data_IF_825290327819
#
_entry.id   IF_825290327819
#
_cell.length_a   1.000
_cell.length_b   1.000
_cell.length_c   1.000
_cell.angle_alpha   90.00
_cell.angle_beta   90.00
_cell.angle_gamma   90.00
#
_symmetry.space_group_name_H-M   'P 1'
#
loop_
_entity.id
_entity.type
_entity.pdbx_description
1 polymer ?
#
# COMPACT_ATOMS: atom_id res chain seq x y z
N UNK A 1 -11.49 -10.42 8.54
CA UNK A 1 -10.56 -11.37 7.72
C UNK A 1 -9.36 -10.06 7.26
N UNK A 2 -8.02 -10.21 7.24
CA UNK A 2 -7.05 -9.24 7.35
C UNK A 2 -6.39 -9.92 5.76
N UNK A 3 -5.91 -8.43 5.08
CA UNK A 3 -5.45 -9.02 4.15
C UNK A 3 -3.76 -8.42 4.39
N UNK A 4 -2.83 -9.12 3.67
CA UNK A 4 -1.82 -8.46 3.12
C UNK A 4 -1.31 -7.34 2.35
N UNK A 5 -0.28 -6.54 2.86
CA UNK A 5 -0.17 -5.66 1.92
C UNK A 5 1.18 -5.11 1.66
N UNK A 6 1.94 -5.62 0.75
CA UNK A 6 3.08 -5.01 0.58
C UNK A 6 3.72 -3.97 0.07
N UNK A 7 4.25 -2.77 1.33
CA UNK A 7 4.48 -1.33 0.83
C UNK A 7 6.39 -1.52 0.54
N UNK A 8 5.88 -1.08 -0.69
CA UNK A 8 7.37 -0.94 -1.20
C UNK A 8 7.76 0.86 -1.66
N UNK A 9 8.37 1.27 -0.19
CA UNK A 9 8.95 2.39 -0.33
C UNK A 9 10.10 2.68 -1.72
N UNK A 10 10.20 4.28 -1.95
CA UNK A 10 10.95 4.38 -2.82
C UNK A 10 12.21 4.41 -2.33
N UNK A 11 13.55 3.40 -2.78
CA UNK A 11 14.71 3.36 -2.05
C UNK A 11 14.48 2.02 -1.75
N UNK A 12 13.78 1.20 -1.85
CA UNK A 12 13.72 -0.66 -2.62
C UNK A 12 13.21 -0.98 -1.02
N UNK A 13 12.76 -0.11 0.04
CA UNK A 13 12.42 -1.29 1.84
C UNK A 13 11.39 -1.30 1.03
N UNK A 14 11.01 -2.79 1.48
CA UNK A 14 9.49 -2.99 1.77
C UNK A 14 8.78 -3.80 3.22
N UNK A 15 7.37 -3.61 3.35
CA UNK A 15 7.35 -3.76 4.47
C UNK A 15 5.97 -4.49 4.30
N UNK A 16 5.61 -5.57 5.58
CA UNK A 16 4.21 -6.33 4.86
C UNK A 16 3.12 -5.57 5.94
N UNK A 17 2.13 -5.12 5.66
CA UNK A 17 0.96 -4.62 6.44
C UNK A 17 0.00 -5.78 6.14
N UNK A 18 -0.85 -5.83 7.11
CA UNK A 18 -2.08 -6.35 7.55
C UNK A 18 -3.19 -5.45 7.95
N UNK A 19 -4.28 -5.59 6.64
CA UNK A 19 -5.46 -4.49 7.09
C UNK A 19 -6.37 -5.40 6.60
N UNK A 20 -7.85 -4.70 7.40
CA UNK A 20 -9.09 -5.43 6.98
C UNK A 20 -9.57 -4.59 5.76
N UNK A 21 -8.82 -3.49 5.36
CA UNK A 21 -9.38 -3.05 3.82
C UNK A 21 -7.86 -1.68 3.23
N UNK A 22 -8.19 -1.69 2.45
CA UNK A 22 -7.16 -1.02 1.20
C UNK A 22 -6.91 0.45 2.24
N UNK A 23 -8.45 0.59 2.23
CA UNK A 23 -8.34 2.11 3.19
C UNK A 23 -7.21 2.00 4.43
N UNK A 24 -7.76 1.06 5.32
CA UNK A 24 -6.96 1.20 6.26
C UNK A 24 -5.16 0.72 6.08
N UNK A 25 -5.15 -0.20 5.30
CA UNK A 25 -3.68 -0.12 4.78
C UNK A 25 -2.86 0.94 4.77
N UNK A 26 -3.56 1.82 3.91
CA UNK A 26 -3.16 3.17 3.41
C UNK A 26 -2.97 3.94 4.46
N UNK A 27 -4.09 4.10 5.27
CA UNK A 27 -4.02 4.81 6.55
C UNK A 27 -2.77 4.99 7.37
N UNK A 28 -2.47 3.38 7.62
CA UNK A 28 -1.53 3.48 8.66
C UNK A 28 -0.22 3.40 7.84
N UNK A 29 0.13 3.79 6.42
CA UNK A 29 1.18 3.93 5.63
C UNK A 29 1.12 5.39 6.03
N UNK A 30 0.41 6.34 5.57
CA UNK A 30 0.30 7.95 6.18
C UNK A 30 0.53 8.04 7.28
N UNK A 31 0.01 7.43 8.33
CA UNK A 31 0.48 7.48 9.79
C UNK A 31 1.58 7.71 10.00
N UNK A 32 2.60 7.01 9.66
CA UNK A 32 4.17 6.75 9.52
C UNK A 32 4.80 7.78 8.72
N UNK A 33 3.98 7.93 7.53
CA UNK A 33 4.80 9.05 6.36
C UNK A 33 3.45 9.85 5.55
N UNK A 34 3.18 11.00 5.63
CA UNK A 34 2.14 11.73 5.03
C UNK A 34 3.05 12.20 3.84
N UNK A 35 3.85 12.04 3.52
CA UNK A 35 4.02 12.16 2.09
C UNK A 35 4.89 10.60 1.10
N UNK A 36 4.22 9.43 2.04
CA UNK A 36 5.00 8.30 1.21
C UNK A 36 4.76 8.23 -0.46
N UNK A 37 6.12 7.63 -0.78
CA UNK A 37 6.05 7.96 -2.22
C UNK A 37 6.49 6.09 -2.37
N UNK A 38 6.18 5.33 -3.34
CA UNK A 38 6.09 3.80 -3.53
C UNK A 38 4.90 3.15 -3.96
N UNK A 39 4.92 2.14 -4.17
CA UNK A 39 3.90 1.27 -4.49
C UNK A 39 3.27 0.51 -2.99
N UNK A 40 1.86 -0.03 -3.01
CA UNK A 40 1.37 -1.28 -2.36
C UNK A 40 0.99 -1.98 -3.25
N UNK A 41 1.80 -3.13 -3.32
CA UNK A 41 1.02 -4.52 -3.94
C UNK A 41 0.41 -5.57 -3.11
N UNK A 42 -0.82 -5.92 -2.95
CA UNK A 42 -1.89 -6.96 -2.54
C UNK A 42 -2.52 -7.52 -3.77
N UNK A 43 -3.31 -8.58 -2.93
CA UNK A 43 -3.89 -9.49 -3.60
C UNK A 43 -5.56 -9.48 -3.41
N UNK A 44 -6.45 -9.07 -4.31
CA UNK A 44 -7.36 -8.80 -4.49
C UNK A 44 -8.49 -10.45 -3.75
N UNK A 45 -10.25 -10.27 -3.62
CA UNK A 45 -10.94 -11.47 -3.26
C UNK A 45 -10.74 -12.34 -4.23
N UNK A 46 -10.30 -12.19 -5.42
CA UNK A 46 -10.33 -13.27 -6.55
C UNK A 46 -8.83 -13.67 -6.71
N UNK A 47 -7.95 -13.27 -5.74
CA UNK A 47 -6.48 -14.07 -6.13
C UNK A 47 -6.01 -13.04 -6.68
N UNK A 48 -6.06 -11.91 -7.77
CA UNK A 48 -5.37 -11.47 -8.42
C UNK A 48 -4.57 -10.22 -8.02
N UNK A 49 -3.28 -10.26 -8.04
CA UNK A 49 -2.72 -9.34 -7.99
C UNK A 49 -2.74 -7.75 -8.17
N UNK A 50 -3.30 -6.73 -7.16
CA UNK A 50 -3.17 -5.21 -7.88
C UNK A 50 -1.95 -4.50 -7.24
N UNK A 51 -1.96 -3.28 -8.15
CA UNK A 51 0.08 -2.13 -7.55
C UNK A 51 -0.71 -1.32 -7.69
N UNK A 52 -0.83 -0.56 -6.32
CA UNK A 52 -1.08 0.70 -6.78
C UNK A 52 -0.01 1.44 -6.55
N UNK A 53 0.34 2.80 -6.99
CA UNK A 53 1.30 3.52 -7.06
C UNK A 53 0.99 4.91 -6.08
N UNK A 54 2.08 5.50 -5.45
CA UNK A 54 1.39 6.53 -4.67
C UNK A 54 2.77 7.22 -4.86
N UNK A 55 2.74 8.78 -4.99
CA UNK A 55 3.23 10.17 -4.38
C UNK A 55 3.19 10.93 -4.19
N UNK A 56 3.76 11.34 -3.08
CA UNK A 56 3.52 12.57 -2.02
C UNK A 56 2.42 12.31 -1.19
N UNK A 57 2.12 11.03 -0.82
CA UNK A 57 0.70 10.70 -0.06
C UNK A 57 -0.50 10.67 -0.87
N UNK A 58 -0.39 10.57 -2.05
CA UNK A 58 -1.24 10.42 -2.98
C UNK A 58 -1.02 9.42 -3.89
N UNK A 59 -2.54 8.51 -4.35
CA UNK A 59 -2.59 7.71 -5.29
C UNK A 59 -2.34 8.18 -7.05
N UNK A 60 -1.60 7.54 -7.70
CA UNK A 60 -1.02 8.00 -8.97
C UNK A 60 -2.28 7.00 -9.60
N UNK A 61 -2.55 7.71 -10.33
CA UNK A 61 -3.64 7.37 -11.29
C UNK A 61 -3.24 7.44 -13.03
N UNK A 62 -3.12 6.22 -13.69
CA UNK A 62 -3.26 6.75 -15.34
C UNK A 62 -4.52 6.68 -16.32
#
# INVERSE_FOLDING_TARGET
MRYEYTVTKEGGEAELIKAMSWKKAIKKVLLINSKFSGCITYFNKKGHMQVKAFQNGKVVRK
#
